data_IF_516165327392
#
_entry.id   IF_516165327392
#
_cell.length_a   1.000
_cell.length_b   1.000
_cell.length_c   1.000
_cell.angle_alpha   90.00
_cell.angle_beta   90.00
_cell.angle_gamma   90.00
#
_symmetry.space_group_name_H-M   'P 1'
#
loop_
_entity.id
_entity.type
_entity.pdbx_description
1 polymer ?
#
# COMPACT_ATOMS: atom_id res chain seq x y z
N UNK A 1 36.99 -14.14 -1.27
CA UNK A 1 36.39 -13.78 -1.31
C UNK A 1 35.29 -13.63 -1.19
N UNK A 2 35.38 -13.89 -1.08
CA UNK A 2 34.26 -13.47 -1.16
C UNK A 2 33.51 -13.45 -0.72
N UNK A 3 33.98 -12.67 -0.76
CA UNK A 3 33.38 -12.49 -0.23
C UNK A 3 32.19 -12.27 -0.41
N UNK A 4 31.68 -12.34 -1.06
CA UNK A 4 30.75 -12.41 -1.11
C UNK A 4 30.16 -12.23 -1.00
N UNK A 5 29.92 -12.38 -1.25
CA UNK A 5 29.00 -12.81 -0.73
C UNK A 5 28.64 -12.62 0.35
N UNK A 6 28.90 -13.39 0.32
CA UNK A 6 27.86 -13.82 1.75
C UNK A 6 27.64 -12.10 2.54
N UNK A 7 28.47 -11.32 1.86
CA UNK A 7 27.84 -9.81 1.74
C UNK A 7 26.99 -9.62 2.56
N UNK A 8 25.27 -10.46 2.28
CA UNK A 8 24.28 -10.06 2.74
C UNK A 8 24.04 -10.41 3.96
N UNK A 9 24.70 -11.44 4.49
CA UNK A 9 24.58 -11.85 5.61
C UNK A 9 24.89 -10.81 6.85
N UNK A 10 26.30 -10.36 7.08
CA UNK A 10 26.80 -9.62 7.93
C UNK A 10 26.07 -7.80 7.38
N UNK A 11 25.61 -7.92 6.36
CA UNK A 11 24.53 -6.71 6.54
C UNK A 11 22.89 -6.70 7.08
N UNK A 12 22.71 -7.90 6.69
CA UNK A 12 21.32 -8.31 7.39
C UNK A 12 21.49 -7.99 9.14
N UNK A 13 22.43 -8.66 9.61
CA UNK A 13 23.24 -8.49 11.39
C UNK A 13 22.96 -7.47 11.32
N UNK A 14 23.69 -6.15 10.74
CA UNK A 14 23.96 -4.53 10.86
C UNK A 14 22.42 -4.00 10.34
N UNK A 15 21.83 -4.10 9.65
CA UNK A 15 20.63 -3.49 9.32
C UNK A 15 19.41 -3.67 10.31
N UNK A 16 19.15 -5.03 11.07
CA UNK A 16 18.69 -5.23 12.23
C UNK A 16 19.06 -4.37 13.20
N UNK A 17 20.23 -3.91 13.80
CA UNK A 17 20.79 -3.37 14.80
C UNK A 17 20.37 -1.73 14.25
N UNK A 18 20.42 -1.32 13.06
CA UNK A 18 20.22 0.02 12.61
C UNK A 18 19.30 0.34 12.34
N UNK A 19 18.12 1.17 13.11
CA UNK A 19 16.92 1.37 12.73
C UNK A 19 16.42 2.21 11.32
N UNK A 20 17.53 3.15 10.76
CA UNK A 20 18.01 3.74 9.54
C UNK A 20 17.90 2.85 8.35
N UNK A 21 18.34 1.46 8.70
CA UNK A 21 18.39 0.03 7.64
C UNK A 21 16.82 0.31 7.10
N UNK A 22 16.13 -0.14 8.31
CA UNK A 22 14.72 -0.40 8.02
C UNK A 22 13.80 0.54 6.76
N UNK A 23 14.12 1.53 6.71
CA UNK A 23 14.06 2.80 5.61
C UNK A 23 14.63 2.41 4.16
N UNK A 24 15.84 1.87 4.31
CA UNK A 24 16.43 1.60 3.07
C UNK A 24 16.01 0.28 2.52
N UNK A 25 15.41 -0.91 3.64
CA UNK A 25 14.65 -2.09 3.03
C UNK A 25 13.16 -1.74 2.28
N UNK A 26 12.79 -0.86 3.62
CA UNK A 26 11.84 0.01 2.97
C UNK A 26 11.34 0.88 1.33
N UNK A 27 13.04 1.74 1.22
CA UNK A 27 12.75 1.51 -0.32
C UNK A 27 13.04 1.14 -1.43
N UNK A 28 14.29 0.03 -0.64
CA UNK A 28 13.84 -1.36 -1.76
C UNK A 28 12.90 -2.33 -2.39
N UNK A 29 12.02 -2.29 -1.61
CA UNK A 29 10.95 -2.88 -1.45
C UNK A 29 9.74 -2.00 -2.49
N UNK A 30 9.63 -0.71 -2.28
CA UNK A 30 9.45 0.14 -3.07
C UNK A 30 9.96 0.02 -4.69
N UNK A 31 11.00 0.42 -4.74
CA UNK A 31 11.47 0.01 -6.02
C UNK A 31 11.68 -0.84 -6.83
N UNK A 32 11.36 -2.35 -5.90
CA UNK A 32 10.92 -3.73 -6.69
C UNK A 32 9.56 -3.41 -7.16
N UNK A 33 8.96 -3.35 -6.04
CA UNK A 33 7.23 -2.88 -6.58
C UNK A 33 7.15 -1.87 -7.93
N UNK A 34 7.68 -0.84 -7.50
CA UNK A 34 7.51 0.14 -8.95
C UNK A 34 8.29 -0.73 -10.48
N UNK A 35 9.37 -0.93 -10.57
CA UNK A 35 9.81 -1.99 -11.65
C UNK A 35 8.92 -3.45 -11.75
N UNK A 36 7.72 -3.29 -10.86
CA UNK A 36 6.73 -4.95 -11.31
C UNK A 36 7.69 -6.00 -11.38
N UNK A 37 8.38 -5.85 -10.16
CA UNK A 37 9.17 -7.19 -9.64
C UNK A 37 8.60 -8.25 -8.50
N UNK A 38 7.64 -8.57 -8.56
CA UNK A 38 7.11 -8.71 -7.14
C UNK A 38 7.56 -9.93 -6.66
N UNK A 39 7.96 -10.47 -7.19
CA UNK A 39 8.28 -11.42 -7.18
C UNK A 39 9.48 -12.01 -6.22
N UNK A 40 10.31 -10.94 -6.40
CA UNK A 40 11.65 -10.54 -5.99
C UNK A 40 11.27 -9.81 -4.74
N UNK A 41 10.49 -9.03 -4.44
CA UNK A 41 10.28 -8.09 -3.39
C UNK A 41 9.71 -9.00 -2.17
N UNK A 42 9.03 -10.03 -2.98
CA UNK A 42 8.24 -11.12 -1.95
C UNK A 42 9.32 -11.93 -1.41
N UNK A 43 10.25 -12.92 -1.81
CA UNK A 43 11.96 -12.89 -1.72
C UNK A 43 12.58 -12.32 -0.51
N UNK A 44 12.44 -11.36 -1.20
CA UNK A 44 13.29 -10.01 -0.49
C UNK A 44 12.61 -10.15 1.30
N UNK A 45 11.11 -10.08 1.18
CA UNK A 45 10.66 -9.64 2.46
C UNK A 45 10.17 -10.71 2.85
N UNK A 46 10.72 -12.13 2.65
CA UNK A 46 10.52 -13.22 3.11
C UNK A 46 12.14 -13.23 3.98
N UNK A 47 13.17 -12.64 3.96
CA UNK A 47 14.39 -12.62 4.44
C UNK A 47 14.56 -11.62 5.70
N UNK A 48 13.41 -10.78 5.71
CA UNK A 48 13.80 -9.76 6.33
C UNK A 48 12.92 -10.54 8.11
N UNK A 49 13.91 -10.14 9.24
CA UNK A 49 13.38 -10.33 10.72
C UNK A 49 12.13 -10.14 11.33
N UNK A 50 11.37 -10.67 11.93
CA UNK A 50 10.37 -10.54 12.84
C UNK A 50 10.46 -8.70 13.57
N UNK A 51 11.67 -8.48 13.88
CA UNK A 51 11.46 -7.27 14.01
C UNK A 51 11.26 -5.86 12.76
N UNK A 52 12.13 -6.20 12.03
CA UNK A 52 11.93 -5.75 10.77
C UNK A 52 10.35 -5.12 9.57
N UNK A 53 10.07 -6.59 10.10
CA UNK A 53 8.63 -6.96 9.88
C UNK A 53 7.54 -5.46 10.79
N UNK A 54 7.92 -5.81 11.86
CA UNK A 54 6.87 -4.79 12.64
C UNK A 54 6.91 -3.34 12.81
N UNK A 55 8.02 -3.06 11.76
CA UNK A 55 8.87 -1.47 11.33
C UNK A 55 7.65 -1.09 10.27
N UNK A 56 6.99 0.32 10.68
CA UNK A 56 6.26 1.05 10.37
C UNK A 56 6.31 1.35 8.84
N UNK A 57 7.67 1.66 8.70
CA UNK A 57 8.11 2.01 7.06
C UNK A 57 8.22 0.63 5.91
N UNK A 58 8.62 -0.82 7.05
CA UNK A 58 8.25 -1.97 5.82
C UNK A 58 6.48 -2.33 5.64
N UNK A 59 5.87 -2.20 6.80
CA UNK A 59 4.52 -2.45 6.90
C UNK A 59 4.16 -1.66 5.71
N UNK A 60 4.72 -0.54 5.87
CA UNK A 60 3.82 0.24 4.47
C UNK A 60 3.97 -0.16 2.95
N UNK A 61 5.50 -0.62 2.94
CA UNK A 61 5.80 -0.69 1.85
C UNK A 61 5.50 -2.03 1.31
N UNK A 62 5.11 -3.31 2.69
CA UNK A 62 4.62 -4.07 2.09
C UNK A 62 3.04 -4.28 1.77
N UNK A 63 2.17 -3.09 2.56
CA UNK A 63 1.10 -3.07 2.08
C UNK A 63 1.33 -2.15 0.21
N UNK A 64 1.46 -1.80 0.16
CA UNK A 64 1.36 -1.13 -0.93
C UNK A 64 1.83 -2.09 -2.40
N UNK A 65 3.20 -3.12 -1.74
CA UNK A 65 3.53 -4.29 -2.55
C UNK A 65 2.15 -5.07 -3.02
N UNK A 66 1.33 -5.76 -1.81
CA UNK A 66 0.36 -6.19 -1.92
C UNK A 66 -0.45 -5.61 -2.66
N UNK A 67 -1.06 -4.68 -2.84
CA UNK A 67 -2.47 -4.05 -3.63
C UNK A 67 -1.67 -3.84 -5.32
N UNK A 68 -0.43 -3.12 -5.08
CA UNK A 68 0.42 -3.44 -6.78
C UNK A 68 0.04 -4.99 -7.38
N UNK A 69 0.41 -5.83 -6.57
CA UNK A 69 0.29 -6.95 -7.19
C UNK A 69 -0.89 -7.12 -7.09
N UNK A 70 -1.66 -7.68 -6.40
CA UNK A 70 -3.08 -7.10 -6.66
C UNK A 70 -3.67 -7.25 -8.04
N UNK A 71 -3.48 -5.71 -8.50
CA UNK A 71 -4.13 -5.53 -9.15
C UNK A 71 -3.46 -5.03 -10.76
N UNK A 72 -2.17 -6.05 -10.81
CA UNK A 72 -1.04 -6.12 -11.49
C UNK A 72 -1.74 -6.37 -12.95
N UNK A 73 -2.87 -7.44 -12.86
CA UNK A 73 -3.15 -8.29 -13.60
C UNK A 73 -4.59 -8.45 -13.82
N UNK A 74 -4.59 -7.40 -13.00
CA UNK A 74 -6.29 -7.20 -13.01
C UNK A 74 -7.07 -6.59 -14.39
N UNK A 75 -8.43 -5.88 -14.49
CA UNK A 75 -9.05 -5.66 -15.25
C UNK A 75 -8.68 -4.10 -15.72
N UNK A 76 -8.61 -3.70 -16.54
CA UNK A 76 -8.30 -2.19 -17.18
C UNK A 76 -9.34 -1.47 -16.47
N UNK A 77 -8.62 -0.39 -15.94
CA UNK A 77 -9.24 0.88 -14.87
C UNK A 77 -10.71 1.30 -15.41
N UNK A 78 -10.91 1.03 -16.88
CA UNK A 78 -11.96 1.93 -17.51
C UNK A 78 -13.15 0.60 -17.83
N UNK A 79 -12.41 -0.80 -17.42
CA UNK A 79 -13.66 -1.80 -17.15
C UNK A 79 -14.09 -1.64 -15.56
N UNK A 80 -13.55 -1.32 -14.41
CA UNK A 80 -13.56 -1.45 -13.21
C UNK A 80 -14.82 -0.29 -13.01
N UNK A 81 -14.70 1.40 -13.66
CA UNK A 81 -15.04 2.22 -13.92
C UNK A 81 -16.34 1.98 -14.38
N UNK A 82 -16.35 1.27 -15.17
CA UNK A 82 -18.00 1.05 -15.86
C UNK A 82 -18.86 0.20 -15.03
N UNK A 83 -18.47 -0.86 -14.47
CA UNK A 83 -18.54 -1.94 -13.35
C UNK A 83 -19.29 -1.12 -12.45
N UNK A 84 -18.49 -0.16 -11.77
CA UNK A 84 -19.24 0.37 -10.78
C UNK A 84 -20.61 1.57 -11.02
N UNK A 85 -20.27 2.06 -11.98
CA UNK A 85 -21.08 2.59 -12.70
C UNK A 85 -22.40 1.77 -13.05
N UNK A 86 -22.56 0.78 -13.52
CA UNK A 86 -23.77 -0.07 -13.50
C UNK A 86 -24.09 -0.02 -12.37
N UNK A 87 -22.98 -1.18 -10.85
CA UNK A 87 -23.64 -1.09 -9.49
C UNK A 87 -23.05 0.05 -8.63
N UNK A 88 -23.15 1.04 -8.33
CA UNK A 88 -23.43 2.23 -7.60
C UNK A 88 -23.21 1.52 -6.46
N UNK A 89 -23.89 0.57 -5.99
CA UNK A 89 -24.16 -0.12 -4.75
C UNK A 89 -23.29 -0.91 -3.90
N UNK A 90 -22.64 -1.25 -5.05
CA UNK A 90 -21.70 -2.96 -4.95
C UNK A 90 -20.43 -2.73 -4.25
N UNK A 91 -19.93 -3.12 -2.84
CA UNK A 91 -18.94 -2.03 -2.41
C UNK A 91 -17.80 -3.42 -2.89
N UNK A 92 -18.12 -4.07 -3.52
CA UNK A 92 -16.85 -4.90 -4.08
C UNK A 92 -16.48 -4.18 -5.76
N UNK A 93 -17.45 -3.65 -6.21
CA UNK A 93 -17.08 -2.88 -7.19
C UNK A 93 -16.17 -1.84 -7.00
N UNK A 94 -16.77 -1.05 -5.61
CA UNK A 94 -16.09 0.11 -5.47
C UNK A 94 -14.54 0.20 -5.05
N UNK A 95 -14.54 -1.13 -3.98
CA UNK A 95 -13.21 -1.41 -3.66
C UNK A 95 -11.99 -1.76 -4.93
N UNK A 96 -12.63 -2.58 -5.44
CA UNK A 96 -11.63 -2.70 -6.70
C UNK A 96 -11.43 -1.39 -7.67
N UNK A 97 -12.18 -0.77 -7.59
CA UNK A 97 -11.98 1.05 -8.28
C UNK A 97 -11.28 1.28 -7.95
N UNK A 98 -11.21 1.49 -6.50
CA UNK A 98 -10.28 2.03 -5.07
C UNK A 98 -8.73 1.88 -5.69
N UNK A 99 -8.78 0.08 -5.40
CA UNK A 99 -7.16 -0.47 -5.12
C UNK A 99 -6.92 -0.28 -6.45
N UNK A 100 -7.45 -0.32 -7.65
CA UNK A 100 -7.03 -0.01 -9.15
C UNK A 100 -6.19 1.32 -8.63
N UNK A 101 -7.26 2.45 -8.80
CA UNK A 101 -6.71 3.89 -8.51
C UNK A 101 -5.50 4.14 -7.56
N UNK A 102 -5.39 3.48 -6.65
CA UNK A 102 -4.19 3.76 -5.77
C UNK A 102 -3.35 2.78 -6.37
N UNK A 103 -2.97 1.26 -7.06
CA UNK A 103 -2.46 0.94 -7.62
C UNK A 103 -1.41 1.72 -8.65
N UNK A 104 -2.36 2.97 -9.62
CA UNK A 104 -1.79 3.59 -10.83
C UNK A 104 -1.62 4.66 -10.20
N UNK A 105 -1.57 4.95 -8.88
CA UNK A 105 -0.85 5.86 -8.21
C UNK A 105 -1.80 7.26 -8.46
N UNK A 106 -3.13 7.24 -8.43
CA UNK A 106 -4.22 8.05 -8.73
C UNK A 106 -4.54 7.64 -7.13
N UNK A 107 -3.50 9.04 -6.51
CA UNK A 107 -3.98 8.39 -4.96
C UNK A 107 -5.32 9.68 -4.60
N UNK A 108 -5.30 10.80 -5.45
CA UNK A 108 -6.57 11.66 -5.32
C UNK A 108 -7.73 11.00 -5.65
N UNK A 109 -8.40 9.86 -6.85
CA UNK A 109 -9.27 9.84 -7.49
C UNK A 109 -9.78 8.07 -6.06
N UNK A 110 -8.44 7.64 -5.54
CA UNK A 110 -8.64 6.58 -4.75
C UNK A 110 -9.34 6.83 -3.54
N UNK A 111 -8.58 7.83 -2.72
CA UNK A 111 -9.60 8.53 -1.16
C UNK A 111 -10.39 8.91 -1.78
N UNK A 112 -10.94 10.57 -3.08
CA UNK A 112 -12.32 10.95 -3.36
C UNK A 112 -13.45 9.95 -3.83
N UNK A 113 -13.30 8.35 -4.03
CA UNK A 113 -14.50 7.71 -4.32
C UNK A 113 -14.89 6.98 -3.28
N UNK A 114 -13.93 6.48 -2.24
CA UNK A 114 -14.09 6.14 -0.97
C UNK A 114 -14.70 6.65 -0.30
N UNK A 115 -14.96 8.20 -0.13
CA UNK A 115 -15.20 9.27 0.77
C UNK A 115 -16.83 9.79 0.05
N UNK A 116 -16.36 9.91 -1.05
CA UNK A 116 -17.74 9.81 -1.42
C UNK A 116 -19.05 9.06 -1.47
N UNK A 117 -18.31 7.96 -1.16
CA UNK A 117 -19.51 6.74 -0.89
C UNK A 117 -19.12 6.28 0.66
N UNK A 118 -19.00 6.73 1.22
CA UNK A 118 -18.67 6.91 3.06
C UNK A 118 -20.20 6.33 3.58
N UNK A 119 -20.95 6.88 3.36
CA UNK A 119 -22.07 6.50 4.09
C UNK A 119 -22.90 5.73 3.63
N UNK A 120 -22.38 4.55 2.32
CA UNK A 120 -23.15 4.04 1.95
C UNK A 120 -22.56 2.72 3.23
N UNK A 121 -21.47 2.50 3.21
CA UNK A 121 -20.99 1.38 4.44
C UNK A 121 -19.98 2.01 5.38
N UNK A 122 -20.58 2.60 6.35
CA UNK A 122 -19.11 3.40 6.78
C UNK A 122 -17.88 2.68 7.30
N UNK A 123 -18.68 1.43 7.93
CA UNK A 123 -17.11 0.45 8.61
C UNK A 123 -16.34 -0.04 7.64
N UNK A 124 -16.81 -0.95 6.62
CA UNK A 124 -15.99 -1.19 5.46
C UNK A 124 -15.09 -0.08 5.05
N UNK A 125 -15.83 1.28 4.49
CA UNK A 125 -15.02 1.68 3.60
C UNK A 125 -13.85 2.58 4.46
N UNK A 126 -14.17 3.07 5.87
CA UNK A 126 -13.07 3.48 7.05
C UNK A 126 -11.67 2.54 6.77
N UNK A 127 -12.34 0.99 6.96
CA UNK A 127 -11.43 0.22 6.89
C UNK A 127 -10.29 0.39 5.85
N UNK A 128 -11.00 0.70 4.59
CA UNK A 128 -10.35 0.08 3.29
C UNK A 128 -9.58 1.93 3.50
N UNK A 129 -10.07 3.14 3.89
CA UNK A 129 -9.58 4.11 4.04
C UNK A 129 -7.70 4.10 4.80
N UNK A 130 -8.25 3.55 5.86
CA UNK A 130 -6.91 3.52 6.86
C UNK A 130 -6.24 1.95 6.08
N UNK A 131 -6.51 1.15 5.39
CA UNK A 131 -5.50 0.42 4.61
C UNK A 131 -4.55 1.13 3.67
N UNK A 132 -5.25 1.97 3.15
CA UNK A 132 -4.39 2.77 2.25
C UNK A 132 -3.76 3.93 3.28
N UNK A 133 -4.25 4.66 3.98
CA UNK A 133 -3.17 5.26 4.80
C UNK A 133 -1.89 4.53 5.40
N UNK A 134 -2.53 3.18 5.99
CA UNK A 134 -1.04 2.50 6.21
C UNK A 134 -0.24 2.00 4.84
N UNK A 135 -0.48 1.73 3.88
CA UNK A 135 0.37 1.86 2.87
C UNK A 135 0.92 3.28 2.37
N UNK A 136 0.60 4.48 2.61
CA UNK A 136 1.12 5.21 2.24
C UNK A 136 2.27 6.12 3.35
N UNK A 137 1.69 5.78 4.80
CA UNK A 137 2.22 6.06 5.98
C UNK A 137 2.24 7.09 6.67
N UNK A 138 2.01 7.69 8.25
CA UNK A 138 1.38 8.52 8.60
C UNK A 138 2.08 9.83 8.26
N UNK A 139 3.44 9.98 7.52
CA UNK A 139 3.61 11.24 7.19
C UNK A 139 3.78 11.24 5.97
N UNK A 140 2.79 10.85 5.39
CA UNK A 140 2.39 11.24 4.06
C UNK A 140 1.26 12.68 3.37
N UNK A 141 1.41 13.66 2.66
CA UNK A 141 0.99 14.45 2.79
C UNK A 141 -0.73 14.07 2.48
N UNK A 142 -0.55 13.07 1.41
CA UNK A 142 -2.04 13.02 1.09
C UNK A 142 -2.73 12.01 2.62
N UNK A 143 -1.96 11.29 3.51
CA UNK A 143 -2.53 10.58 4.43
C UNK A 143 -2.72 11.73 5.33
N UNK A 144 -2.25 12.82 5.38
CA UNK A 144 -2.31 14.29 6.48
C UNK A 144 -3.69 14.49 6.09
N UNK A 145 -3.83 14.69 4.68
CA UNK A 145 -4.88 15.78 4.10
C UNK A 145 -6.59 14.55 4.22
N UNK A 146 -6.23 13.54 3.79
CA UNK A 146 -7.23 12.72 3.64
C UNK A 146 -8.11 12.00 4.88
N UNK A 147 -6.98 12.34 6.14
CA UNK A 147 -7.52 12.02 7.67
C UNK A 147 -8.24 13.10 7.76
N UNK A 148 -7.61 14.35 7.56
CA UNK A 148 -8.82 15.35 8.25
C UNK A 148 -9.98 15.39 7.13
N UNK A 149 -10.13 14.87 5.77
CA UNK A 149 -11.58 14.82 5.50
C UNK A 149 -12.11 13.83 5.96
N UNK A 150 -11.68 12.33 6.01
CA UNK A 150 -12.31 11.43 7.34
C UNK A 150 -13.23 11.97 8.00
N UNK A 151 -12.20 12.91 8.99
CA UNK A 151 -12.63 12.84 10.47
C UNK A 151 -13.96 14.08 10.16
N UNK A 152 -13.94 15.12 9.16
CA UNK A 152 -15.07 16.06 9.04
C UNK A 152 -16.27 15.16 8.96
N UNK A 153 -16.21 13.80 7.95
CA UNK A 153 -17.40 13.17 7.33
C UNK A 153 -17.98 12.55 8.66
N UNK A 154 -16.95 11.83 9.37
CA UNK A 154 -17.48 11.14 10.30
C UNK A 154 -17.94 11.97 11.82
N UNK A 155 -17.75 13.16 11.34
CA UNK A 155 -17.97 13.97 12.71
C UNK A 155 -19.42 15.12 12.22
N UNK A 156 -19.98 14.85 10.86
CA UNK A 156 -20.75 16.32 10.59
C UNK A 156 -22.32 15.14 10.41
#
# INVERSE_FOLDING_TARGET
TIKQTPSSSPSETFLVKNPNEFKSFALYIDCLSHLEQYKEAEVFSESLSKEALLNNFIKSSLQKLSIKKENSNGPALDELLNNFKKNPNNLDSLFKLADKYFAENMLDDAFEILLKNYKKNEGQIKSKLLEFFEALGISNLKTIEYRKKLSSIMFS
#
